data_IF_137031431376
#
_entry.id   IF_137031431376
#
_cell.length_a   1.000
_cell.length_b   1.000
_cell.length_c   1.000
_cell.angle_alpha   90.00
_cell.angle_beta   90.00
_cell.angle_gamma   90.00
#
_symmetry.space_group_name_H-M   'P 1'
#
loop_
_entity.id
_entity.type
_entity.pdbx_description
1 polymer ?
#
# COMPACT_ATOMS: atom_id res chain seq x y z
N UNK A 1 14.85 -16.53 -12.67
CA UNK A 1 14.41 -15.85 -11.43
C UNK A 1 12.70 -16.14 -11.57
N UNK A 2 12.32 -16.93 -11.27
CA UNK A 2 11.36 -17.10 -10.85
C UNK A 2 10.52 -15.66 -9.80
N UNK A 3 9.18 -15.18 -10.28
CA UNK A 3 8.54 -13.87 -9.92
C UNK A 3 8.68 -13.24 -8.24
N UNK A 4 8.62 -14.88 -7.74
CA UNK A 4 8.55 -15.12 -6.26
C UNK A 4 10.14 -14.66 -5.66
N UNK A 5 11.35 -14.98 -6.17
CA UNK A 5 12.75 -14.52 -5.74
C UNK A 5 12.98 -12.85 -6.18
N UNK A 6 12.47 -12.42 -7.34
CA UNK A 6 12.42 -11.02 -7.08
C UNK A 6 11.47 -10.42 -5.97
N UNK A 7 10.29 -11.03 -5.78
CA UNK A 7 9.43 -10.38 -4.67
C UNK A 7 10.13 -10.51 -3.35
N UNK A 8 10.91 -11.37 -2.81
CA UNK A 8 11.65 -11.69 -1.67
C UNK A 8 12.61 -10.64 -1.52
N UNK A 9 13.63 -10.39 -2.91
CA UNK A 9 14.07 -9.63 -2.67
C UNK A 9 14.06 -8.32 -2.51
N UNK A 10 13.41 -7.61 -3.19
CA UNK A 10 12.37 -6.26 -3.01
C UNK A 10 12.43 -6.50 -1.57
N UNK A 11 11.26 -7.34 -0.97
CA UNK A 11 10.69 -7.29 0.58
C UNK A 11 11.82 -6.88 0.79
N UNK A 12 13.39 -7.95 0.88
CA UNK A 12 14.43 -7.69 1.84
C UNK A 12 15.35 -6.12 1.85
N UNK A 13 15.18 -6.00 0.33
CA UNK A 13 15.78 -4.32 -0.15
C UNK A 13 14.72 -3.13 0.57
N UNK A 14 13.61 -3.32 1.20
CA UNK A 14 12.73 -2.33 1.97
C UNK A 14 13.10 -2.67 2.91
N UNK A 15 13.17 -4.03 3.90
CA UNK A 15 13.91 -3.65 5.13
C UNK A 15 14.69 -3.29 5.57
N UNK A 16 16.11 -3.32 4.76
CA UNK A 16 17.04 -3.00 4.76
C UNK A 16 16.94 -1.51 4.83
N UNK A 17 16.45 -0.84 3.57
CA UNK A 17 16.20 0.34 3.61
C UNK A 17 15.89 0.96 4.04
N UNK A 18 14.83 0.69 5.41
CA UNK A 18 14.21 1.30 5.98
C UNK A 18 14.83 1.52 7.43
N UNK A 19 16.16 1.44 7.68
CA UNK A 19 16.67 1.04 8.72
C UNK A 19 16.30 0.67 10.57
N UNK A 20 14.58 0.39 9.91
CA UNK A 20 13.75 -0.41 11.37
C UNK A 20 14.18 -1.87 11.66
N UNK A 21 14.10 -2.30 12.05
CA UNK A 21 14.53 -4.23 12.38
C UNK A 21 13.19 -4.38 12.12
N UNK A 22 13.09 -5.25 11.44
CA UNK A 22 11.96 -6.28 10.94
C UNK A 22 12.02 -6.86 11.77
N UNK A 23 10.54 -7.61 13.06
CA UNK A 23 10.88 -8.75 13.42
C UNK A 23 10.46 -10.20 12.31
N UNK A 24 10.27 -10.98 12.51
CA UNK A 24 10.31 -12.35 11.61
C UNK A 24 8.58 -12.04 10.88
N UNK A 25 7.55 -12.07 11.92
CA UNK A 25 6.34 -11.66 11.37
C UNK A 25 5.72 -10.43 10.61
N UNK A 26 6.55 -9.43 11.18
CA UNK A 26 6.50 -8.07 10.43
C UNK A 26 7.09 -8.47 8.64
N UNK A 27 7.99 -9.40 9.05
CA UNK A 27 8.83 -9.47 7.81
C UNK A 27 7.58 -10.66 6.62
N UNK A 28 7.30 -11.23 6.79
CA UNK A 28 5.86 -12.59 6.86
C UNK A 28 5.07 -11.63 6.20
N UNK A 29 4.48 -11.00 7.35
CA UNK A 29 3.36 -9.97 6.38
C UNK A 29 3.43 -8.92 5.04
N UNK A 30 5.21 -8.42 4.97
CA UNK A 30 5.53 -7.90 4.29
C UNK A 30 5.99 -8.67 2.84
N UNK A 31 6.15 -10.03 3.06
CA UNK A 31 6.51 -10.73 1.78
C UNK A 31 5.23 -10.85 1.32
N UNK A 32 4.02 -11.67 2.47
CA UNK A 32 2.70 -11.58 1.59
C UNK A 32 2.39 -10.33 0.73
N UNK A 33 2.09 -9.08 1.22
CA UNK A 33 1.58 -8.48 0.64
C UNK A 33 2.48 -8.33 -0.95
N UNK A 34 3.76 -8.12 -0.71
CA UNK A 34 4.23 -8.61 -2.25
C UNK A 34 4.17 -9.14 -2.63
N UNK A 35 4.24 -10.44 -2.43
CA UNK A 35 3.62 -11.44 -3.39
C UNK A 35 2.57 -12.02 -3.55
N UNK A 36 1.42 -10.95 -3.29
CA UNK A 36 0.09 -11.27 -3.23
C UNK A 36 0.28 -10.42 -4.45
N UNK A 37 0.87 -8.96 -5.03
CA UNK A 37 0.42 -8.21 -6.22
C UNK A 37 -0.48 -6.78 -6.24
N UNK A 38 -1.32 -7.65 -5.05
CA UNK A 38 -2.64 -6.85 -4.85
C UNK A 38 -2.71 -6.65 -3.46
N UNK A 39 -3.72 -4.91 -3.19
CA UNK A 39 -4.61 -4.68 -2.44
C UNK A 39 -5.03 -6.44 -1.31
N UNK A 40 -4.74 -6.09 -0.10
CA UNK A 40 -5.12 -7.41 0.45
C UNK A 40 -6.08 -6.18 1.80
N UNK A 41 -7.05 -6.98 2.31
CA UNK A 41 -7.63 -7.04 3.79
C UNK A 41 -6.77 -7.57 4.37
N UNK A 42 -7.10 -7.41 6.28
CA UNK A 42 -6.24 -7.89 7.36
C UNK A 42 -6.87 -9.61 7.11
N UNK A 43 -8.42 -9.65 6.69
CA UNK A 43 -8.43 -11.05 6.82
C UNK A 43 -8.07 -11.78 5.68
N UNK A 44 -8.15 -10.94 4.69
CA UNK A 44 -7.34 -11.99 3.00
C UNK A 44 -6.02 -11.99 3.24
N UNK A 45 -5.73 -11.13 4.06
CA UNK A 45 -3.59 -11.32 4.71
C UNK A 45 -4.00 -12.02 5.46
N UNK A 46 -4.46 -12.68 6.49
CA UNK A 46 -4.25 -14.08 7.76
C UNK A 46 -4.67 -14.90 6.70
N UNK A 47 -5.38 -15.06 5.80
CA UNK A 47 -5.96 -16.44 4.79
C UNK A 47 -4.65 -16.98 3.75
N UNK A 48 -3.58 -15.59 2.91
CA UNK A 48 -2.41 -15.89 2.60
C UNK A 48 -1.50 -16.19 3.54
N UNK A 49 -1.23 -15.74 4.67
CA UNK A 49 -0.12 -16.17 5.61
C UNK A 49 -0.66 -17.43 5.87
N UNK A 50 -1.90 -18.00 6.46
CA UNK A 50 -1.89 -19.69 6.25
C UNK A 50 -1.72 -20.40 5.35
N UNK A 51 -1.94 -19.86 3.73
CA UNK A 51 -1.64 -20.79 3.28
C UNK A 51 -0.12 -21.05 2.17
N UNK A 52 0.57 -19.67 2.93
CA UNK A 52 2.13 -19.66 2.36
C UNK A 52 2.94 -19.88 3.30
N UNK A 53 3.02 -19.83 4.64
CA UNK A 53 3.98 -19.77 6.08
C UNK A 53 3.23 -21.17 7.03
N UNK A 54 1.81 -21.55 6.23
CA UNK A 54 1.02 -22.32 7.75
C UNK A 54 1.17 -22.22 8.78
N UNK A 55 1.30 -20.62 8.95
CA UNK A 55 0.74 -19.88 10.36
C UNK A 55 -0.15 -18.98 10.65
N UNK A 56 -0.95 -19.23 11.82
CA UNK A 56 -2.31 -18.52 12.40
C UNK A 56 -1.74 -17.69 12.87
N UNK A 57 -2.15 -16.05 12.66
CA UNK A 57 -2.47 -15.04 12.94
C UNK A 57 -3.24 -14.40 13.95
N UNK A 58 -3.54 -14.05 14.85
CA UNK A 58 -4.48 -13.32 15.36
C UNK A 58 -4.91 -12.55 14.74
N UNK A 59 -6.13 -11.28 14.51
CA UNK A 59 -6.33 -10.26 13.72
C UNK A 59 -5.76 -9.01 14.42
N UNK A 60 -5.72 -9.00 15.45
CA UNK A 60 -5.18 -7.81 16.09
C UNK A 60 -3.79 -7.78 15.93
N UNK A 61 -2.90 -8.96 15.61
CA UNK A 61 -1.52 -9.08 15.61
C UNK A 61 -1.26 -8.56 14.33
N UNK A 62 -1.91 -8.62 13.07
CA UNK A 62 -1.65 -8.42 12.13
C UNK A 62 -2.40 -7.10 11.67
N UNK A 63 -3.30 -6.37 12.50
CA UNK A 63 -3.18 -5.22 12.76
C UNK A 63 -2.89 -3.81 13.15
N UNK A 64 -1.82 -4.43 13.82
CA UNK A 64 -0.48 -3.82 14.57
C UNK A 64 0.55 -3.87 14.15
N UNK A 65 1.10 -5.37 13.10
CA UNK A 65 1.71 -4.85 12.68
C UNK A 65 1.57 -4.09 10.99
N UNK A 66 0.33 -4.31 10.45
CA UNK A 66 -0.10 -3.04 9.43
C UNK A 66 0.33 -1.80 9.93
N UNK A 67 -0.03 -1.62 10.68
CA UNK A 67 -0.17 -0.41 11.25
C UNK A 67 0.98 0.36 11.97
N UNK A 68 2.52 -0.44 12.00
CA UNK A 68 3.72 -0.65 12.11
C UNK A 68 4.33 -0.46 10.51
N UNK A 69 4.01 -0.89 9.95
CA UNK A 69 4.15 -1.08 8.52
C UNK A 69 3.91 0.54 7.45
N UNK A 70 2.48 1.03 7.59
CA UNK A 70 2.13 2.37 7.35
C UNK A 70 3.30 3.04 8.17
N UNK A 71 3.30 3.19 9.22
CA UNK A 71 4.43 4.09 9.86
C UNK A 71 5.32 4.16 9.17
N UNK A 72 6.16 3.80 9.01
CA UNK A 72 7.25 3.40 8.44
C UNK A 72 7.36 3.28 6.74
N UNK A 73 6.18 3.78 6.40
CA UNK A 73 6.06 4.37 4.84
C UNK A 73 6.50 2.83 3.80
N UNK A 74 5.96 1.83 4.50
CA UNK A 74 6.48 0.50 3.62
C UNK A 74 4.87 -0.23 3.22
N UNK A 75 4.11 -0.02 3.56
CA UNK A 75 2.47 0.49 3.20
C UNK A 75 1.86 1.23 3.23
N UNK A 76 0.45 1.41 2.43
CA UNK A 76 -0.28 1.99 2.27
C UNK A 76 -1.77 1.54 2.80
N UNK A 77 -2.75 2.27 3.18
CA UNK A 77 -3.87 1.80 3.47
C UNK A 77 -4.86 2.38 2.66
N UNK A 78 -6.00 1.75 1.74
CA UNK A 78 -6.83 2.78 0.92
C UNK A 78 -7.66 2.52 1.85
N UNK A 79 -8.51 3.55 2.03
CA UNK A 79 -9.53 4.52 2.64
C UNK A 79 -10.94 4.03 2.25
N UNK A 80 -10.81 3.90 0.98
CA UNK A 80 -12.46 3.25 -0.01
C UNK A 80 -12.90 1.83 0.30
N UNK A 81 -11.57 0.79 0.41
CA UNK A 81 -12.06 -0.95 0.45
C UNK A 81 -11.19 -0.87 1.49
N UNK A 82 -10.50 -0.52 2.72
CA UNK A 82 -10.08 -1.34 3.55
C UNK A 82 -8.96 -1.75 3.61
N UNK A 83 -8.29 -1.68 2.20
CA UNK A 83 -6.94 -2.90 2.16
C UNK A 83 -5.68 -2.25 2.44
N UNK A 84 -4.94 -2.91 1.95
CA UNK A 84 -3.56 -2.74 2.08
C UNK A 84 -2.80 -3.17 1.21
N UNK A 85 -1.26 -2.02 0.44
CA UNK A 85 -0.97 -2.23 -0.29
C UNK A 85 0.32 -1.61 0.04
N UNK A 86 1.77 -2.75 -0.77
CA UNK A 86 2.72 -2.30 -0.61
C UNK A 86 3.50 -1.49 -0.93
N UNK A 87 3.97 -0.74 -0.42
CA UNK A 87 4.60 0.92 -0.96
C UNK A 87 5.75 0.64 -2.32
N UNK A 88 5.66 0.91 -3.75
CA UNK A 88 6.19 0.58 -4.31
C UNK A 88 7.64 1.85 -4.50
N UNK A 89 7.38 3.10 -3.97
CA UNK A 89 8.12 4.08 -4.15
C UNK A 89 8.61 4.71 -2.70
N UNK A 90 9.65 3.72 -1.90
CA UNK A 90 9.30 3.74 -0.38
C UNK A 90 10.14 5.24 -0.41
N UNK A 91 11.53 5.38 -1.42
CA UNK A 91 12.53 7.01 -1.48
C UNK A 91 11.07 8.06 -1.68
N UNK A 92 10.43 8.13 -2.41
CA UNK A 92 10.14 8.73 -2.60
C UNK A 92 8.46 9.22 -1.95
N UNK A 93 8.29 7.83 -0.89
CA UNK A 93 7.62 8.24 0.08
C UNK A 93 7.66 9.29 1.33
N UNK A 94 8.93 9.21 1.19
CA UNK A 94 9.84 9.75 2.50
C UNK A 94 10.11 11.31 2.38
N UNK A 95 9.96 11.14 0.98
CA UNK A 95 10.52 12.99 0.36
C UNK A 95 9.13 13.68 -0.02
N UNK A 96 7.91 12.70 -0.43
CA UNK A 96 6.76 13.16 -0.98
C UNK A 96 5.47 12.37 0.32
N UNK A 97 5.04 13.73 0.97
CA UNK A 97 4.28 12.84 1.69
C UNK A 97 2.78 12.60 1.63
N UNK A 98 2.64 12.72 0.47
CA UNK A 98 1.04 12.05 -0.01
C UNK A 98 1.24 11.60 -1.18
N UNK A 99 1.09 10.13 -1.61
CA UNK A 99 0.59 9.06 -2.32
C UNK A 99 -0.87 9.58 -2.57
N UNK A 100 -0.61 9.32 -3.95
CA UNK A 100 -2.53 9.21 -4.42
C UNK A 100 -2.55 7.61 -5.00
N UNK A 101 -3.55 7.12 -5.12
CA UNK A 101 -3.97 5.53 -5.61
C UNK A 101 -5.03 5.95 -7.07
N UNK A 102 -4.51 4.98 -7.97
CA UNK A 102 -5.63 4.52 -9.24
C UNK A 102 -6.19 3.11 -9.03
N UNK A 103 -7.74 2.62 -9.11
CA UNK A 103 -8.08 1.64 -8.47
C UNK A 103 -8.35 1.12 -9.49
N UNK A 104 -8.19 0.32 -10.36
CA UNK A 104 -8.98 -0.58 -11.68
C UNK A 104 -9.95 -1.49 -10.99
N UNK A 105 -11.20 -0.80 -11.55
CA UNK A 105 -12.71 -1.58 -11.21
C UNK A 105 -12.88 -2.87 -11.87
N UNK A 106 -11.92 -3.56 -12.56
CA UNK A 106 -12.19 -4.83 -12.85
C UNK A 106 -11.27 -5.71 -12.53
N UNK A 107 -9.90 -5.44 -12.56
CA UNK A 107 -9.09 -6.38 -11.96
C UNK A 107 -8.41 -6.17 -11.03
N UNK A 108 -9.02 -5.03 -9.88
CA UNK A 108 -8.37 -4.56 -8.67
C UNK A 108 -7.32 -4.23 -8.50
N UNK A 109 -6.34 -4.24 -9.59
CA UNK A 109 -4.68 -3.40 -9.45
C UNK A 109 -5.07 -2.30 -9.23
N UNK A 110 -3.95 -1.65 -8.26
CA UNK A 110 -3.67 -0.55 -7.57
C UNK A 110 -2.00 0.21 -8.14
N UNK A 111 -2.63 1.82 -8.39
CA UNK A 111 -1.19 1.87 -8.95
C UNK A 111 -0.79 3.12 -8.16
N UNK A 112 0.23 3.42 -7.38
CA UNK A 112 0.72 4.73 -6.33
C UNK A 112 1.18 6.08 -7.86
N UNK A 113 0.59 7.08 -7.38
CA UNK A 113 0.96 7.89 -7.98
C UNK A 113 1.41 9.55 -6.98
N UNK A 114 2.36 10.47 -7.49
CA UNK A 114 2.52 11.31 -7.00
C UNK A 114 1.76 12.80 -8.22
N UNK A 115 0.91 13.32 -6.63
CA UNK A 115 0.60 14.93 -7.61
C UNK A 115 1.70 15.85 -7.35
N UNK A 116 1.66 16.65 -8.32
CA UNK A 116 2.92 17.71 -8.05
C UNK A 116 2.20 18.84 -6.78
N UNK A 117 2.92 19.87 -6.13
CA UNK A 117 2.55 20.35 -5.15
C UNK A 117 1.45 21.67 -5.90
N UNK A 118 1.63 21.67 -6.80
CA UNK A 118 0.76 22.67 -7.66
C UNK A 118 -0.91 22.56 -7.46
N UNK A 119 -0.84 20.96 -7.96
CA UNK A 119 -2.38 20.42 -8.43
C UNK A 119 -3.00 20.36 -7.13
N UNK A 120 -1.79 19.61 -5.86
CA UNK A 120 -2.41 19.46 -3.96
C UNK A 120 -2.89 21.09 -3.95
N UNK A 121 -2.12 22.10 -3.94
CA UNK A 121 -2.54 22.99 -3.64
C UNK A 121 -3.57 23.61 -4.37
N UNK A 122 -4.03 23.83 -5.22
CA UNK A 122 -5.22 24.20 -6.02
C UNK A 122 -5.92 23.40 -5.69
N UNK A 123 -6.34 22.49 -5.01
CA UNK A 123 -7.21 21.24 -4.76
C UNK A 123 -7.76 21.66 -3.18
N UNK A 124 -6.64 22.44 -2.68
CA UNK A 124 -6.28 22.57 -0.94
C UNK A 124 -7.74 24.45 -1.01
N UNK A 125 -7.56 24.76 -1.95
CA UNK A 125 -7.92 26.78 -2.22
C UNK A 125 -9.13 25.88 -2.71
N UNK A 126 -9.68 25.58 -3.66
CA UNK A 126 -10.88 24.54 -3.95
C UNK A 126 -12.21 24.44 -3.25
N UNK A 127 -11.30 23.50 -2.30
CA UNK A 127 -12.10 22.45 -0.86
C UNK A 127 -11.97 23.83 0.52
N UNK A 128 -11.45 24.67 0.66
CA UNK A 128 -11.69 26.23 1.20
C UNK A 128 -12.48 26.50 1.31
N UNK A 129 -12.86 26.74 -0.05
CA UNK A 129 -13.90 27.74 -0.17
C UNK A 129 -15.02 27.46 -0.12
N UNK A 130 -15.85 26.25 0.28
CA UNK A 130 -16.84 24.91 0.88
C UNK A 130 -16.45 25.49 2.32
N UNK A 131 -15.90 25.66 3.03
CA UNK A 131 -15.62 25.76 4.46
C UNK A 131 -14.91 24.56 4.81
N UNK A 132 -14.72 23.86 4.21
CA UNK A 132 -13.78 22.33 4.73
C UNK A 132 -12.67 22.90 4.55
N UNK A 133 -11.86 21.39 5.65
CA UNK A 133 -10.48 21.50 6.14
C UNK A 133 -10.30 19.82 5.98
N UNK A 134 -8.97 19.96 4.78
CA UNK A 134 -8.42 18.31 4.67
C UNK A 134 -7.64 18.26 5.39
N UNK A 135 -8.16 17.03 6.15
CA UNK A 135 -7.06 16.70 7.36
C UNK A 135 -6.03 15.49 6.48
N UNK A 136 -6.05 14.87 5.62
CA UNK A 136 -5.55 13.62 5.46
C UNK A 136 -5.83 13.70 3.62
N UNK A 137 -4.51 14.43 2.63
CA UNK A 137 -4.98 14.50 1.63
C UNK A 137 -4.47 13.26 0.49
N UNK A 138 -5.01 12.41 1.07
CA UNK A 138 -5.27 11.10 -0.08
C UNK A 138 -6.49 10.81 -1.04
N UNK A 139 -6.32 10.84 -2.10
CA UNK A 139 -7.13 10.85 -3.46
C UNK A 139 -6.83 9.26 -3.61
N UNK A 140 -8.24 8.53 -4.35
CA UNK A 140 -8.58 7.17 -4.58
C UNK A 140 -8.90 7.48 -5.63
N UNK A 141 -8.91 7.63 -6.98
CA UNK A 141 -9.42 7.50 -7.94
C UNK A 141 -9.82 6.22 -8.93
N UNK A 142 -11.24 5.85 -8.97
CA UNK A 142 -11.37 4.19 -9.56
C UNK A 142 -11.61 4.29 -11.09
N UNK A 143 -11.14 3.57 -11.77
CA UNK A 143 -11.23 3.73 -13.33
C UNK A 143 -10.75 2.06 -14.09
N UNK A 144 -10.01 2.14 -15.35
CA UNK A 144 -10.10 1.12 -15.66
C UNK A 144 -8.79 1.28 -16.21
N UNK A 145 -7.85 0.10 -16.12
CA UNK A 145 -6.19 -0.02 -16.21
C UNK A 145 -5.96 -0.33 -17.98
N UNK A 146 -4.94 -0.01 -17.87
CA UNK A 146 -4.42 -0.12 -19.98
C UNK A 146 -4.98 -1.61 -19.90
N UNK A 147 -4.39 -2.55 -19.37
CA UNK A 147 -4.91 -4.15 -19.68
C UNK A 147 -6.53 -4.43 -19.93
N UNK A 148 -6.98 -3.35 -18.46
CA UNK A 148 -8.75 -3.93 -18.76
C UNK A 148 -9.47 -3.16 -20.01
N UNK A 149 -8.81 -1.97 -20.53
CA UNK A 149 -9.23 -1.31 -21.81
C UNK A 149 -8.96 -1.80 -22.97
N UNK A 150 -7.96 -3.06 -23.09
CA UNK A 150 -7.74 -3.65 -23.65
C UNK A 150 -8.77 -4.83 -24.50
N UNK A 151 -9.35 -5.01 -23.65
CA UNK A 151 -10.74 -6.38 -23.43
C UNK A 151 -11.40 -6.04 -23.62
#
# INVERSE_FOLDING_TARGET
MTNVEIDLKYADGLCKKSKVKLTEKRQKVLHSLVKADKALSAYELIDFLRLNFNEDFAPMTVYRILKFLEEQNLVHKLQSTNKFIICTHVDACKLRKNPQFLICNSCQKVDEIYLEDKIMEALRIIVKETGFQISEPQLELKGICQTCQSD
#
